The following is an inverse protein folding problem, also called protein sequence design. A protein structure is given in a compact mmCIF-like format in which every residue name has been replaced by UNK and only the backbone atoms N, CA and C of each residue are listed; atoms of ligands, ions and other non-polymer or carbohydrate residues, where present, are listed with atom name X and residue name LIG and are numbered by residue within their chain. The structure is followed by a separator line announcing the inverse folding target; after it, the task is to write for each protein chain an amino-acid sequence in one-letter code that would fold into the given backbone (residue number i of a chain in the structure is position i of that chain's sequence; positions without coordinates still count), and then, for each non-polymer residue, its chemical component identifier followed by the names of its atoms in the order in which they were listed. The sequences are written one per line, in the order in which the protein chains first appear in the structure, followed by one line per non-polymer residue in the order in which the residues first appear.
data_IF_370213340792
#
_entry.id   IF_370213340792
#
_cell.length_a   1.000
_cell.length_b   1.000
_cell.length_c   1.000
_cell.angle_alpha   90.00
_cell.angle_beta   90.00
_cell.angle_gamma   90.00
#
_symmetry.space_group_name_H-M   'P 1'
#
loop_
_entity.id
_entity.type
_entity.pdbx_description
1 polymer ?
#
# COMPACT_ATOMS: atom_id res chain seq x y z
N UNK A 1 -13.42 12.04 34.41
CA UNK A 1 -14.39 10.49 34.67
C UNK A 1 -13.38 9.38 33.49
N UNK A 2 -12.52 9.01 33.36
CA UNK A 2 -11.64 7.67 32.86
C UNK A 2 -12.39 6.97 32.23
N UNK A 3 -12.87 7.03 31.03
CA UNK A 3 -13.49 5.97 30.36
C UNK A 3 -12.37 5.58 29.48
N UNK A 4 -12.24 4.47 29.61
CA UNK A 4 -11.30 3.45 28.44
C UNK A 4 -10.42 2.79 29.11
N UNK A 5 -10.99 2.57 30.84
CA UNK A 5 -10.01 1.75 31.21
C UNK A 5 -10.04 0.07 31.05
N UNK A 6 -11.28 -0.06 30.41
CA UNK A 6 -11.45 -1.68 29.78
C UNK A 6 -11.96 -1.92 28.07
N UNK A 7 -11.28 -1.20 27.34
CA UNK A 7 -11.87 -1.08 25.81
C UNK A 7 -10.85 -1.97 25.48
N UNK A 8 -10.36 -3.28 24.98
CA UNK A 8 -9.29 -4.11 24.64
C UNK A 8 -9.50 -3.80 23.03
N UNK A 9 -10.29 -3.45 22.41
CA UNK A 9 -10.66 -3.41 21.17
C UNK A 9 -10.29 -2.13 19.95
N UNK A 10 -9.37 -2.31 19.44
CA UNK A 10 -9.57 -1.09 18.35
C UNK A 10 -10.01 -1.20 16.83
N UNK A 11 -10.85 -0.82 16.41
CA UNK A 11 -10.53 -0.64 15.00
C UNK A 11 -10.52 0.73 14.30
N UNK A 12 -9.56 1.08 13.09
CA UNK A 12 -9.46 2.13 12.47
C UNK A 12 -9.12 2.01 10.87
N UNK A 13 -9.40 3.42 10.37
CA UNK A 13 -9.48 2.96 8.85
C UNK A 13 -8.16 4.28 8.82
N UNK A 14 -7.62 4.06 7.92
CA UNK A 14 -6.13 5.24 7.44
C UNK A 14 -6.35 5.16 6.11
N UNK A 15 -6.01 6.77 5.29
CA UNK A 15 -5.55 6.88 4.08
C UNK A 15 -4.38 7.54 4.11
N UNK A 16 -3.52 7.56 3.26
CA UNK A 16 -2.24 8.04 3.33
C UNK A 16 -1.52 8.12 1.36
N UNK A 17 -0.38 8.78 1.19
CA UNK A 17 -0.11 9.31 0.14
C UNK A 17 1.33 9.04 0.52
N UNK A 18 1.60 8.06 -0.98
CA UNK A 18 3.09 7.85 -0.71
C UNK A 18 4.15 8.82 -1.77
N UNK A 19 5.39 8.52 -1.05
CA UNK A 19 6.57 9.15 -1.97
C UNK A 19 6.52 8.58 -3.09
N UNK A 20 6.32 7.72 -3.80
CA UNK A 20 6.06 6.67 -4.77
C UNK A 20 4.91 7.24 -5.55
N UNK A 21 4.08 8.18 -5.83
CA UNK A 21 3.07 8.42 -6.58
C UNK A 21 1.75 7.29 -6.39
N UNK A 22 1.77 6.95 -5.19
CA UNK A 22 0.73 5.72 -4.61
C UNK A 22 -0.09 6.42 -3.15
N UNK A 23 -1.36 6.27 -3.71
CA UNK A 23 -2.38 6.10 -2.04
C UNK A 23 -2.23 4.74 -1.83
N UNK A 24 -2.82 4.98 -0.48
CA UNK A 24 -2.39 4.02 0.34
C UNK A 24 -3.91 3.64 1.41
N UNK A 25 -4.42 2.80 1.66
CA UNK A 25 -5.78 2.82 3.02
C UNK A 25 -5.87 1.62 3.16
N UNK A 26 -6.07 1.80 4.25
CA UNK A 26 -5.71 0.11 5.01
C UNK A 26 -7.15 0.80 6.53
N UNK A 27 -7.68 -0.57 6.47
CA UNK A 27 -8.58 -0.89 7.54
C UNK A 27 -7.76 -1.96 8.44
N UNK A 28 -7.89 -1.51 9.79
CA UNK A 28 -6.82 -2.27 11.05
C UNK A 28 -7.87 -2.61 12.49
N UNK A 29 -7.37 -3.69 12.49
CA UNK A 29 -8.09 -4.14 14.16
C UNK A 29 -6.95 -4.48 15.20
N UNK A 30 -6.60 -4.15 16.32
CA UNK A 30 -5.89 -4.09 17.20
C UNK A 30 -6.41 -4.38 18.37
N UNK A 31 -5.92 -5.70 19.27
CA UNK A 31 -6.17 -6.11 20.73
C UNK A 31 -5.41 -5.60 21.33
N UNK A 32 -5.63 -4.88 22.36
CA UNK A 32 -4.64 -4.32 23.55
C UNK A 32 -4.69 -5.15 24.58
N UNK A 33 -3.25 -5.60 24.79
CA UNK A 33 -2.54 -6.63 25.88
C UNK A 33 -2.58 -5.86 27.14
N UNK A 34 -2.43 -4.58 27.05
CA UNK A 34 -2.54 -3.33 28.12
C UNK A 34 -2.36 -1.80 27.58
N UNK A 35 -2.71 -1.10 28.18
CA UNK A 35 -2.50 0.18 27.38
C UNK A 35 -1.75 0.66 26.70
N UNK A 36 -0.98 0.21 26.66
CA UNK A 36 0.44 0.55 25.80
C UNK A 36 0.76 -0.41 24.47
N UNK A 37 0.44 -1.55 24.58
CA UNK A 37 0.71 -2.63 23.80
C UNK A 37 -0.31 -3.11 23.07
N UNK A 38 -0.54 -3.16 21.80
CA UNK A 38 -1.36 -3.38 21.21
C UNK A 38 -1.03 -4.55 19.59
N UNK A 39 -1.43 -5.96 19.50
CA UNK A 39 -1.38 -6.85 18.47
C UNK A 39 -2.39 -6.69 17.61
N UNK A 40 -2.25 -6.86 16.17
CA UNK A 40 -3.31 -6.81 15.30
C UNK A 40 -3.12 -7.31 13.75
N UNK A 41 -4.28 -6.66 13.04
CA UNK A 41 -3.85 -6.95 11.50
C UNK A 41 -4.45 -5.99 10.48
N UNK A 42 -3.74 -5.58 9.57
CA UNK A 42 -4.31 -4.69 8.93
C UNK A 42 -4.55 -4.88 7.11
N UNK A 43 -5.51 -4.93 6.82
CA UNK A 43 -5.87 -5.17 5.75
C UNK A 43 -6.04 -3.96 4.46
N UNK A 44 -5.10 -4.15 3.43
CA UNK A 44 -4.65 -2.63 2.79
C UNK A 44 -4.93 -2.80 1.42
N UNK A 45 -4.91 -1.43 0.70
CA UNK A 45 -4.79 -1.55 -0.89
C UNK A 45 -3.98 -0.38 -1.25
N UNK A 46 -3.23 -0.27 -2.06
CA UNK A 46 -2.52 0.69 -2.66
C UNK A 46 -2.81 0.66 -4.27
N UNK A 47 -2.67 2.09 -4.91
CA UNK A 47 -2.38 2.07 -6.12
C UNK A 47 -1.83 3.67 -6.43
N UNK A 48 -0.91 3.46 -7.41
CA UNK A 48 -0.36 4.40 -8.31
C UNK A 48 -1.17 4.89 -9.06
N UNK A 49 -1.26 7.02 -8.51
CA UNK A 49 -2.23 7.66 -9.12
C UNK A 49 -1.65 8.41 -10.91
N UNK A 50 0.21 8.50 -10.56
CA UNK A 50 0.58 8.94 -11.89
C UNK A 50 2.06 7.61 -11.95
N UNK A 51 1.85 7.59 -13.56
CA UNK A 51 3.34 7.06 -14.22
C UNK A 51 3.56 7.64 -14.85
N UNK A 52 4.99 8.05 -15.37
CA UNK A 52 5.52 8.63 -16.45
C UNK A 52 5.61 8.04 -17.38
N UNK A 53 5.46 6.53 -17.50
CA UNK A 53 5.55 6.17 -19.43
C UNK A 53 4.57 4.95 -19.18
N UNK A 54 4.15 5.24 -19.84
CA UNK A 54 2.80 3.48 -20.57
C UNK A 54 4.32 2.83 -21.12
N UNK A 55 4.28 1.57 -20.46
CA UNK A 55 5.06 0.47 -21.01
C UNK A 55 4.87 -0.22 -22.41
N UNK A 56 5.46 0.32 -23.47
CA UNK A 56 5.13 0.03 -24.76
C UNK A 56 7.07 -0.41 -25.65
N UNK A 57 6.87 -1.23 -26.64
CA UNK A 57 8.43 -1.61 -27.54
C UNK A 57 7.52 -2.01 -28.88
N UNK A 58 8.41 -1.76 -29.88
CA UNK A 58 8.31 -2.39 -30.87
C UNK A 58 8.85 -3.52 -30.88
N UNK A 59 8.16 -4.56 -32.10
CA UNK A 59 8.03 -5.63 -32.06
C UNK A 59 8.44 -6.38 -33.56
N UNK A 60 9.58 -7.07 -33.91
CA UNK A 60 9.99 -7.69 -35.26
C UNK A 60 9.02 -8.74 -35.10
N UNK A 61 8.16 -8.68 -35.79
CA UNK A 61 7.01 -9.95 -35.73
C UNK A 61 6.45 -9.49 -36.89
N UNK A 62 5.80 -11.04 -37.76
CA UNK A 62 5.30 -11.06 -39.38
C UNK A 62 3.33 -10.37 -38.72
N UNK A 63 3.49 -10.83 -37.24
CA UNK A 63 2.13 -10.43 -37.64
C UNK A 63 1.35 -8.64 -36.51
N UNK A 64 2.51 -8.74 -35.84
CA UNK A 64 2.46 -7.30 -35.06
C UNK A 64 3.69 -6.34 -34.81
N UNK A 65 3.92 -5.28 -34.75
CA UNK A 65 4.63 -4.34 -35.01
C UNK A 65 5.13 -3.56 -33.54
N UNK A 66 4.09 -3.54 -32.68
CA UNK A 66 4.27 -2.81 -31.29
C UNK A 66 3.30 -3.82 -30.52
N UNK A 67 3.48 -3.77 -29.04
CA UNK A 67 2.80 -3.71 -27.83
C UNK A 67 2.80 -2.89 -26.97
N UNK A 68 1.58 -2.55 -26.06
CA UNK A 68 1.94 -1.46 -25.29
C UNK A 68 0.95 -2.44 -24.20
N UNK A 69 1.05 -1.55 -22.66
CA UNK A 69 0.07 -2.27 -21.24
C UNK A 69 -0.84 -1.19 -21.63
N UNK A 70 -2.02 -1.91 -21.17
CA UNK A 70 -3.70 -1.32 -21.30
C UNK A 70 -3.59 0.22 -20.39
N UNK A 71 -4.18 1.11 -21.08
CA UNK A 71 -4.18 1.95 -19.61
C UNK A 71 -4.93 2.04 -18.62
N UNK A 72 -5.37 0.87 -18.35
CA UNK A 72 -6.61 0.77 -17.20
C UNK A 72 -5.08 0.08 -15.99
N UNK A 73 -3.79 -0.92 -16.65
CA UNK A 73 -2.94 -1.60 -16.36
C UNK A 73 -1.70 -1.11 -16.18
N UNK A 74 -1.30 -0.14 -16.02
CA UNK A 74 -0.16 0.62 -16.17
C UNK A 74 0.50 1.06 -15.29
N UNK A 75 -0.45 1.17 -14.12
CA UNK A 75 -0.56 1.98 -13.09
C UNK A 75 -0.26 0.64 -11.96
N UNK A 76 0.44 0.43 -11.25
CA UNK A 76 0.55 -0.86 -10.06
C UNK A 76 -0.56 -0.47 -9.04
N UNK A 77 -1.10 -1.69 -9.20
CA UNK A 77 -2.05 -1.81 -7.67
C UNK A 77 -2.36 -2.74 -7.12
N UNK A 78 -2.29 -3.54 -6.17
CA UNK A 78 -2.15 -4.39 -5.13
C UNK A 78 -2.76 -4.85 -3.80
N UNK A 79 -3.68 -5.45 -3.42
CA UNK A 79 -4.10 -5.48 -1.88
C UNK A 79 -2.81 -6.01 -0.92
N UNK A 80 -2.89 -6.62 0.25
CA UNK A 80 -1.91 -6.52 1.27
C UNK A 80 -2.16 -7.12 2.31
N UNK A 81 -2.20 -8.05 3.41
CA UNK A 81 -2.26 -7.88 4.51
C UNK A 81 -1.34 -8.20 5.83
N UNK A 82 -1.03 -7.14 6.52
CA UNK A 82 -0.04 -6.92 7.52
C UNK A 82 -0.32 -7.18 8.89
N UNK A 83 -0.12 -8.11 9.94
CA UNK A 83 -0.02 -8.22 11.00
C UNK A 83 0.99 -7.20 11.67
N UNK A 84 0.60 -6.52 12.46
CA UNK A 84 1.10 -5.23 13.26
C UNK A 84 1.50 -5.48 14.92
N UNK A 85 2.20 -5.09 15.41
CA UNK A 85 2.42 -4.26 16.77
C UNK A 85 2.50 -3.09 17.27
N UNK A 86 1.88 -2.76 18.11
CA UNK A 86 1.51 -1.65 18.55
C UNK A 86 1.50 -1.17 19.55
N UNK A 87 2.73 0.06 19.61
CA UNK A 87 2.92 0.47 21.38
C UNK A 87 2.75 1.94 21.01
N UNK A 88 1.78 2.33 22.47
CA UNK A 88 1.20 3.79 22.24
C UNK A 88 1.48 4.17 23.88
N UNK A 89 2.20 5.48 23.82
CA UNK A 89 2.56 6.21 24.97
C UNK A 89 1.09 6.69 26.14
N UNK A 90 1.77 6.46 27.69
CA UNK A 90 0.55 7.69 27.76
C UNK A 90 0.28 8.72 27.27
N UNK A 91 -0.92 9.21 27.82
CA UNK A 91 -1.18 10.16 27.42
C UNK A 91 -0.06 11.30 27.77
N UNK A 92 0.36 12.53 26.99
CA UNK A 92 1.68 13.07 26.77
C UNK A 92 0.84 14.55 27.46
N UNK A 93 -0.50 14.96 27.10
CA UNK A 93 -0.86 16.38 27.21
C UNK A 93 -2.24 15.81 27.09
N UNK A 94 -3.13 16.98 27.88
CA UNK A 94 -4.63 16.52 27.75
C UNK A 94 -4.62 18.22 27.89
N UNK A 95 -6.36 18.21 27.20
CA UNK A 95 -6.85 19.57 27.41
C UNK A 95 -8.36 19.32 27.15
N UNK A 96 -8.76 19.66 28.27
CA UNK A 96 -10.62 19.13 28.38
C UNK A 96 -10.70 17.51 28.49
N UNK A 97 -11.23 17.16 27.13
CA UNK A 97 -11.49 15.66 27.01
C UNK A 97 -10.88 15.36 26.19
N UNK A 98 -9.69 15.96 25.56
CA UNK A 98 -8.82 15.42 24.61
C UNK A 98 -7.35 15.39 25.21
N UNK A 99 -6.80 14.10 24.90
CA UNK A 99 -5.99 12.95 25.51
C UNK A 99 -4.95 13.04 24.01
N UNK A 100 -3.67 13.36 24.08
CA UNK A 100 -2.27 13.60 22.79
C UNK A 100 -1.81 12.47 23.75
N UNK A 101 -1.70 11.28 22.27
CA UNK A 101 -0.49 10.49 22.37
C UNK A 101 0.27 9.97 21.61
N UNK A 102 1.48 9.36 21.85
CA UNK A 102 2.32 9.20 20.18
C UNK A 102 2.09 8.00 20.71
N UNK A 103 2.15 7.14 19.02
CA UNK A 103 2.18 5.79 18.78
C UNK A 103 2.88 5.53 18.06
N UNK A 104 3.62 3.73 17.82
CA UNK A 104 4.37 3.12 16.56
C UNK A 104 3.62 1.74 16.20
N UNK A 105 3.61 2.11 15.16
CA UNK A 105 2.93 0.71 14.61
C UNK A 105 4.27 -0.25 13.98
N UNK A 106 4.42 -1.14 14.18
CA UNK A 106 5.34 -2.18 13.47
C UNK A 106 4.50 -3.39 12.98
N UNK A 107 5.21 -3.30 11.17
CA UNK A 107 4.62 -4.47 10.44
C UNK A 107 5.33 -5.00 9.70
N UNK A 108 4.65 -6.31 9.20
CA UNK A 108 5.46 -6.75 8.42
C UNK A 108 3.76 -6.76 7.13
N UNK A 109 4.42 -6.75 6.30
CA UNK A 109 3.29 -6.51 5.35
C UNK A 109 3.33 -7.82 3.92
N UNK A 110 2.45 -8.16 3.67
CA UNK A 110 2.37 -9.27 2.89
C UNK A 110 1.59 -8.88 1.73
N UNK A 111 2.26 -8.43 0.25
CA UNK A 111 0.99 -7.96 -0.68
C UNK A 111 0.55 -9.82 -1.33
N UNK A 112 -0.36 -9.62 -1.74
CA UNK A 112 -0.71 -10.54 -2.96
C UNK A 112 0.01 -11.05 -4.19
N UNK A 113 0.63 -12.14 -4.25
CA UNK A 113 2.01 -12.81 -4.99
C UNK A 113 1.42 -12.80 -6.43
N UNK A 114 0.79 -12.07 -6.58
CA UNK A 114 0.05 -12.01 -8.48
C UNK A 114 -0.69 -10.58 -8.60
N UNK A 115 0.43 -11.56 -10.04
CA UNK A 115 -0.10 -9.53 -11.01
C UNK A 115 -0.39 -9.96 -12.07
N UNK A 116 -1.74 -9.61 -12.90
CA UNK A 116 -2.17 -9.41 -14.30
C UNK A 116 -2.19 -8.28 -14.76
N UNK A 117 -2.09 -8.78 -15.94
CA UNK A 117 -1.71 -7.02 -16.65
C UNK A 117 -2.43 -7.52 -18.08
N UNK A 118 -2.97 -6.57 -19.00
CA UNK A 118 -3.52 -6.75 -20.36
C UNK A 118 -2.63 -5.83 -21.21
N UNK A 119 -1.95 -7.09 -22.30
CA UNK A 119 -0.96 -6.47 -23.04
C UNK A 119 -2.01 -6.34 -24.26
N UNK A 120 -1.92 -4.80 -24.86
CA UNK A 120 -2.43 -4.95 -26.39
C UNK A 120 -1.59 -4.77 -27.37
N UNK A 121 -1.08 -5.48 -28.59
CA UNK A 121 -0.46 -5.98 -29.59
C UNK A 121 -1.42 -5.17 -30.77
N UNK A 122 -0.75 -4.56 -31.67
CA UNK A 122 -0.80 -3.59 -32.62
C UNK A 122 -0.75 -3.80 -33.98
N UNK A 123 -1.17 -4.00 -34.67
CA UNK A 123 -0.59 -3.90 -36.30
C UNK A 123 -0.92 -2.34 -36.55
N UNK A 124 0.16 -1.68 -37.59
CA UNK A 124 0.22 -0.44 -37.19
C UNK A 124 -0.18 -0.38 -38.93
N UNK A 125 0.06 -1.42 -39.58
CA UNK A 125 -0.60 -1.73 -41.85
C UNK A 125 -1.84 -2.32 -41.88
N UNK A 126 -2.05 -3.19 -40.40
CA UNK A 126 -3.47 -3.81 -41.38
C UNK A 126 -4.73 -2.72 -40.03
N UNK A 127 -3.64 -2.01 -39.11
CA UNK A 127 -4.99 -1.21 -38.09
C UNK A 127 -5.75 -2.61 -37.13
N UNK A 128 -5.02 -3.80 -37.46
CA UNK A 128 -5.35 -5.23 -36.25
C UNK A 128 -4.87 -4.74 -34.49
N UNK A 129 -6.08 -5.10 -33.50
CA UNK A 129 -5.19 -5.03 -32.77
C UNK A 129 -5.62 -6.12 -31.82
N UNK A 130 -4.87 -7.14 -30.78
CA UNK A 130 -4.88 -8.06 -30.18
C UNK A 130 -4.57 -8.10 -28.52
N UNK A 131 -5.93 -8.10 -27.70
CA UNK A 131 -5.95 -8.14 -26.56
C UNK A 131 -5.04 -9.33 -25.47
N UNK A 132 -4.20 -9.23 -24.81
CA UNK A 132 -3.21 -11.25 -24.26
C UNK A 132 -3.37 -10.46 -22.94
N UNK A 133 -3.88 -10.90 -21.91
CA UNK A 133 -3.75 -11.20 -20.66
C UNK A 133 -2.27 -11.84 -20.38
N UNK A 134 -1.28 -10.94 -19.48
CA UNK A 134 0.03 -11.80 -18.73
C UNK A 134 -0.12 -11.38 -17.43
N UNK A 135 0.09 -12.61 -16.83
CA UNK A 135 0.76 -12.91 -14.97
C UNK A 135 1.80 -13.11 -14.67
N UNK A 136 2.60 -12.45 -13.58
CA UNK A 136 3.54 -12.79 -12.94
C UNK A 136 3.30 -13.41 -11.12
N UNK A 137 3.63 -14.22 -10.67
CA UNK A 137 3.74 -14.97 -9.66
C UNK A 137 5.32 -14.35 -9.11
N UNK A 138 6.13 -14.09 -9.78
CA UNK A 138 7.89 -14.13 -9.50
C UNK A 138 8.02 -13.02 -8.97
N UNK A 139 7.76 -12.07 -7.23
CA UNK A 139 7.81 -10.72 -7.21
C UNK A 139 8.32 -11.03 -5.74
N UNK A 140 8.76 -10.21 -5.26
CA UNK A 140 9.24 -9.79 -3.97
C UNK A 140 7.78 -9.18 -3.23
N UNK A 141 7.20 -10.06 -1.87
CA UNK A 141 5.69 -10.02 -1.67
C UNK A 141 5.62 -9.86 -0.09
N UNK A 142 6.98 -9.67 0.81
CA UNK A 142 7.10 -9.46 2.04
C UNK A 142 7.82 -8.42 2.15
N UNK A 143 7.42 -7.26 3.06
CA UNK A 143 8.03 -6.04 3.32
C UNK A 143 8.25 -5.21 5.22
N UNK A 144 8.97 -4.73 5.41
CA UNK A 144 8.75 -4.24 6.62
C UNK A 144 7.79 -2.61 6.62
N UNK A 145 7.58 -2.63 7.81
CA UNK A 145 7.00 -1.24 7.96
C UNK A 145 6.25 -0.55 9.28
N UNK A 146 7.05 0.66 9.38
CA UNK A 146 7.28 0.96 10.92
C UNK A 146 6.05 2.68 10.60
N UNK A 147 5.46 3.03 11.38
CA UNK A 147 4.29 3.82 11.43
C UNK A 147 3.94 4.87 12.68
N UNK A 148 4.86 5.51 13.06
CA UNK A 148 5.03 6.57 14.15
C UNK A 148 3.51 7.80 13.97
N UNK A 149 3.14 7.99 14.82
CA UNK A 149 1.92 8.51 15.35
C UNK A 149 1.84 9.59 16.25
N UNK A 150 0.82 11.15 15.92
CA UNK A 150 0.57 11.64 16.59
C UNK A 150 -0.69 11.15 17.06
N UNK A 151 -1.84 10.99 17.95
CA UNK A 151 -3.29 10.63 17.79
C UNK A 151 -3.50 12.09 19.45
N UNK A 152 -4.69 11.99 18.84
CA UNK A 152 -5.77 12.87 19.55
C UNK A 152 -6.92 11.69 19.96
N UNK A 153 -7.07 11.68 21.35
CA UNK A 153 -7.86 10.41 21.60
C UNK A 153 -9.52 11.41 22.29
N UNK A 154 -10.62 11.51 21.77
CA UNK A 154 -11.45 11.89 23.20
C UNK A 154 -12.63 11.05 23.44
N UNK A 155 -12.79 10.31 24.44
CA UNK A 155 -13.92 9.58 25.00
C UNK A 155 -13.14 7.60 24.57
N UNK A 156 -13.96 6.98 23.02
CA UNK A 156 -13.67 5.92 22.70
C UNK A 156 -13.14 6.61 21.06
N UNK A 157 -13.07 7.47 20.82
CA UNK A 157 -12.97 7.73 19.12
C UNK A 157 -11.15 8.61 19.38
N UNK A 158 -10.27 8.00 17.93
CA UNK A 158 -9.43 8.95 18.16
C UNK A 158 -9.30 9.79 16.42
N UNK A 159 -8.15 10.49 16.71
CA UNK A 159 -7.84 11.15 15.10
C UNK A 159 -6.06 10.53 14.90
N UNK A 160 -5.81 9.98 14.02
CA UNK A 160 -4.17 10.15 14.03
C UNK A 160 -3.97 10.39 13.03
N UNK A 161 -2.55 11.78 12.77
CA UNK A 161 -1.83 11.64 11.74
C UNK A 161 -0.20 11.10 12.01
N UNK A 162 0.23 10.24 10.80
CA UNK A 162 0.94 9.47 10.66
C UNK A 162 2.26 10.02 9.88
N UNK A 163 3.01 8.86 9.97
CA UNK A 163 4.61 8.76 8.76
C UNK A 163 4.96 7.45 8.93
N UNK A 164 4.82 6.86 7.45
CA UNK A 164 4.95 5.11 7.61
C UNK A 164 6.42 5.37 7.15
N UNK A 165 7.51 4.12 7.30
CA UNK A 165 8.38 4.34 6.54
C UNK A 165 8.81 2.98 6.04
N UNK A 166 8.78 2.39 5.09
CA UNK A 166 8.90 0.74 4.52
C UNK A 166 9.98 0.27 3.86
N UNK A 167 10.48 -0.53 3.16
CA UNK A 167 11.03 -1.25 2.38
C UNK A 167 9.89 -1.92 0.93
N UNK A 168 8.77 -1.03 1.60
CA UNK A 168 7.23 -1.51 0.33
C UNK A 168 7.79 -0.86 -1.19
N UNK A 169 8.09 -1.82 -2.04
CA UNK A 169 8.13 -1.59 -3.49
C UNK A 169 7.03 -1.70 -3.89
N UNK A 170 6.32 -0.54 -4.81
CA UNK A 170 5.06 -0.71 -5.60
C UNK A 170 5.72 -1.35 -6.55
N UNK A 171 6.86 -0.87 -7.19
CA UNK A 171 6.63 -1.35 -8.74
C UNK A 171 7.39 -3.02 -8.40
N UNK A 172 7.67 -3.65 -7.92
CA UNK A 172 8.01 -5.12 -7.60
C UNK A 172 7.56 -5.82 -8.27
N UNK A 173 5.70 -6.50 -8.25
CA UNK A 173 5.07 -6.73 -9.33
C UNK A 173 5.32 -6.77 -10.44
N UNK A 174 5.30 -5.56 -11.08
CA UNK A 174 4.88 -5.28 -12.26
C UNK A 174 6.67 -5.32 -12.95
N UNK A 175 7.89 -5.02 -12.20
CA UNK A 175 9.39 -5.54 -12.71
C UNK A 175 9.21 -6.84 -13.26
N UNK A 176 8.41 -7.79 -12.95
CA UNK A 176 8.74 -8.96 -13.21
C UNK A 176 7.91 -9.74 -14.78
N UNK A 177 6.95 -8.36 -14.45
CA UNK A 177 6.65 -9.45 -15.94
C UNK A 177 7.42 -9.31 -17.31
N UNK A 178 7.11 -10.11 -18.32
CA UNK A 178 8.11 -9.74 -19.62
C UNK A 178 6.83 -9.89 -21.05
N UNK A 179 7.48 -8.90 -21.52
CA UNK A 179 6.56 -9.42 -23.14
C UNK A 179 7.73 -9.88 -24.01
N UNK A 180 7.20 -10.52 -24.70
CA UNK A 180 8.21 -11.21 -26.13
C UNK A 180 9.73 -11.23 -25.43
N UNK A 181 9.88 -11.77 -24.34
CA UNK A 181 11.82 -11.62 -23.59
C UNK A 181 12.06 -9.94 -22.95
N UNK A 182 11.01 -8.72 -23.40
CA UNK A 182 11.54 -7.97 -22.84
C UNK A 182 10.52 -7.80 -21.29
N UNK A 183 11.49 -7.56 -20.37
CA UNK A 183 10.92 -7.24 -19.18
C UNK A 183 10.83 -5.65 -18.73
N UNK A 184 9.95 -5.77 -17.88
CA UNK A 184 9.50 -4.39 -17.53
C UNK A 184 10.44 -3.75 -16.49
N UNK A 185 11.22 -4.29 -16.18
CA UNK A 185 12.23 -3.63 -15.44
C UNK A 185 12.77 -1.56 -15.95
N UNK A 186 12.83 -1.68 -17.21
CA UNK A 186 13.14 -0.71 -17.95
C UNK A 186 12.39 0.71 -17.42
N UNK A 187 10.83 0.36 -17.39
CA UNK A 187 9.85 0.82 -17.50
C UNK A 187 9.38 1.05 -16.15
N UNK A 188 9.50 0.50 -14.92
CA UNK A 188 9.32 0.79 -13.43
C UNK A 188 10.42 0.78 -12.65
N UNK A 189 10.77 2.60 -11.95
CA UNK A 189 11.85 2.43 -11.13
C UNK A 189 12.30 1.12 -9.96
N UNK A 190 13.17 1.00 -9.41
CA UNK A 190 13.47 0.67 -8.29
C UNK A 190 13.61 1.01 -7.07
N UNK A 191 12.33 1.18 -5.84
CA UNK A 191 12.77 2.09 -4.84
C UNK A 191 13.06 1.08 -3.63
N UNK A 192 13.93 1.27 -3.09
CA UNK A 192 14.19 0.81 -1.84
C UNK A 192 13.73 1.51 -0.52
N UNK A 193 13.36 2.70 -0.52
CA UNK A 193 12.20 3.24 0.82
C UNK A 193 11.37 3.83 0.09
N UNK A 194 10.24 3.96 1.22
CA UNK A 194 8.92 4.35 0.88
C UNK A 194 8.40 5.09 2.31
N UNK A 195 8.40 6.26 1.59
CA UNK A 195 7.44 7.54 2.87
C UNK A 195 6.02 7.25 2.63
N UNK A 196 5.24 7.26 3.76
CA UNK A 196 3.82 7.27 3.65
C UNK A 196 3.11 8.35 4.75
N UNK A 197 2.93 9.39 4.03
CA UNK A 197 1.67 10.63 5.18
C UNK A 197 0.45 9.90 4.99
N UNK A 198 -0.12 9.65 6.63
CA UNK A 198 -1.36 9.46 6.42
C UNK A 198 -2.10 9.67 7.68
N UNK A 199 -3.25 10.19 7.66
CA UNK A 199 -4.37 9.97 8.08
C UNK A 199 -5.17 8.63 8.87
N UNK A 200 -5.22 8.68 10.01
CA UNK A 200 -5.98 7.54 10.71
C UNK A 200 -7.38 8.24 11.38
N UNK A 201 -8.35 7.31 11.74
CA UNK A 201 -9.39 7.59 12.26
C UNK A 201 -10.44 5.99 12.73
N UNK A 202 -10.41 5.97 14.15
CA UNK A 202 -10.64 5.24 14.39
C UNK A 202 -11.35 5.04 16.15
N UNK A 203 -11.83 4.02 16.45
CA UNK A 203 -12.78 3.79 17.97
C UNK A 203 -12.15 2.25 18.27
N UNK A 204 -12.48 3.08 20.49
CA UNK A 204 -11.77 1.81 20.91
C UNK A 204 -13.58 1.32 21.02
N UNK A 205 -13.38 -0.28 21.47
CA UNK A 205 -15.02 -1.14 22.35
C UNK A 205 -14.46 -2.00 23.40
#
# INVERSE_FOLDING_TARGET
MAQGENARHEISMSAGIMTNQAYDTRLTYQYYLNKTIGVGASFGYYKQWHANHIPQSELHHEEWDSWRLSEKDYKPQNIYLEPTLSINSPAIAQVGRWAFKLGVDLGVMFQLPYTLVNVKYINTTTQASQQKSIHTNNMQWCFWDIRPTVRVESNNIFVALGYGLSDFDVYSSYRKISVQGKAFDDFYPKKKLNNTFFLSVGGYF
#
